data_IF_592255970155
#
_entry.id   IF_592255970155
#
_cell.length_a   1.000
_cell.length_b   1.000
_cell.length_c   1.000
_cell.angle_alpha   90.00
_cell.angle_beta   90.00
_cell.angle_gamma   90.00
#
_symmetry.space_group_name_H-M   'P 1'
#
loop_
_entity.id
_entity.type
_entity.pdbx_description
1 polymer ?
#
# COMPACT_ATOMS: atom_id res chain seq x y z
N UNK A 1 50.12 2.22 42.23
CA UNK A 1 49.08 3.35 42.45
C UNK A 1 48.40 3.48 42.99
N UNK A 2 48.46 4.15 44.25
CA UNK A 2 47.54 5.41 44.66
C UNK A 2 45.90 4.98 44.44
N UNK A 3 45.10 5.24 45.33
CA UNK A 3 45.41 6.65 46.75
C UNK A 3 43.73 6.02 47.50
N UNK A 4 43.98 6.57 48.63
CA UNK A 4 43.28 6.19 49.85
C UNK A 4 41.75 6.65 49.07
N UNK A 5 40.88 6.66 50.02
CA UNK A 5 39.50 7.61 50.54
C UNK A 5 39.16 6.55 51.98
N UNK A 6 39.57 6.74 52.99
CA UNK A 6 38.69 7.44 54.31
C UNK A 6 37.44 6.61 54.59
N UNK A 7 37.38 6.00 55.25
CA UNK A 7 36.44 5.14 56.48
C UNK A 7 36.24 6.68 57.11
N UNK A 8 34.91 7.39 57.10
CA UNK A 8 34.17 8.91 57.97
C UNK A 8 33.80 8.18 58.80
N UNK A 9 34.51 8.00 60.05
CA UNK A 9 33.50 8.10 61.20
C UNK A 9 32.80 9.00 61.44
N UNK A 10 31.42 8.78 61.83
CA UNK A 10 30.11 9.66 62.18
C UNK A 10 30.59 9.93 63.54
N UNK A 11 30.60 10.89 63.72
CA UNK A 11 30.39 10.90 65.32
C UNK A 11 29.38 12.49 65.31
N UNK A 12 28.09 11.54 66.18
CA UNK A 12 27.21 12.45 66.80
C UNK A 12 27.77 13.25 67.92
N UNK A 13 27.91 14.32 68.27
CA UNK A 13 28.11 15.32 69.44
C UNK A 13 27.02 15.71 69.88
N UNK A 14 25.67 15.25 71.02
CA UNK A 14 24.84 16.33 71.39
C UNK A 14 23.44 17.05 71.04
N UNK A 15 22.46 17.35 71.18
CA UNK A 15 21.77 17.74 72.58
C UNK A 15 20.50 17.28 72.64
N UNK A 16 20.07 16.69 73.55
CA UNK A 16 18.59 16.71 73.79
C UNK A 16 17.68 18.05 74.53
N UNK A 17 17.33 18.76 73.98
CA UNK A 17 16.30 19.81 74.00
C UNK A 17 15.33 20.26 73.07
N UNK A 18 14.15 19.36 73.97
CA UNK A 18 12.70 20.34 73.70
C UNK A 18 12.05 20.61 72.27
N UNK A 19 11.06 19.89 71.86
CA UNK A 19 10.21 20.50 71.43
C UNK A 19 9.36 19.34 70.23
N UNK A 20 8.34 18.88 70.80
CA UNK A 20 7.36 17.57 69.74
C UNK A 20 6.73 18.72 69.32
N UNK A 21 7.73 19.51 68.41
CA UNK A 21 6.65 19.53 66.94
C UNK A 21 6.79 18.67 65.87
N UNK A 22 6.20 17.22 66.00
CA UNK A 22 5.37 16.60 64.66
C UNK A 22 5.87 17.25 63.14
N UNK A 23 6.87 17.09 62.47
CA UNK A 23 7.29 17.43 61.65
C UNK A 23 6.70 15.84 61.05
N UNK A 24 5.16 15.64 60.41
CA UNK A 24 4.62 14.20 59.83
C UNK A 24 5.20 14.85 58.25
N UNK A 25 6.52 14.49 57.67
CA UNK A 25 6.86 14.21 57.18
C UNK A 25 6.28 13.27 55.62
N UNK A 26 5.72 13.74 55.13
CA UNK A 26 4.49 13.49 54.04
C UNK A 26 5.59 12.61 53.00
N UNK A 27 5.89 12.03 52.87
CA UNK A 27 6.57 11.27 51.57
C UNK A 27 4.90 11.39 50.83
N UNK A 28 5.50 12.25 49.74
CA UNK A 28 4.41 12.08 48.64
C UNK A 28 5.40 11.38 47.75
N UNK A 29 5.05 9.78 47.94
CA UNK A 29 5.81 9.33 46.54
C UNK A 29 4.95 10.44 45.17
N UNK A 30 6.07 10.75 44.76
CA UNK A 30 5.68 11.41 43.23
C UNK A 30 5.92 10.24 42.48
N UNK A 31 4.51 9.95 41.87
CA UNK A 31 3.73 9.00 41.25
C UNK A 31 4.59 9.43 39.92
N UNK A 32 6.11 8.98 39.32
CA UNK A 32 6.62 9.13 38.69
C UNK A 32 5.73 8.19 37.35
N UNK A 33 5.44 8.71 36.65
CA UNK A 33 4.26 8.40 35.43
C UNK A 33 5.42 7.54 35.24
N UNK A 34 5.50 6.18 35.14
CA UNK A 34 6.44 5.33 34.43
C UNK A 34 6.37 5.11 33.04
N UNK A 35 6.79 6.63 32.33
CA UNK A 35 7.00 6.89 30.54
C UNK A 35 8.46 6.05 29.91
N UNK A 36 7.59 4.70 29.72
CA UNK A 36 8.88 4.30 28.74
C UNK A 36 8.77 5.23 27.55
N UNK A 37 9.82 5.53 26.74
CA UNK A 37 9.77 5.91 25.16
C UNK A 37 9.14 4.94 24.49
N UNK A 38 8.02 5.67 23.66
CA UNK A 38 7.04 5.02 23.11
C UNK A 38 7.47 5.56 21.66
N UNK A 39 7.70 4.44 20.53
CA UNK A 39 7.80 4.84 19.40
C UNK A 39 6.35 4.41 18.64
N UNK A 40 6.10 4.84 16.84
CA UNK A 40 4.74 4.58 16.32
C UNK A 40 5.22 2.88 16.03
N UNK A 41 3.64 2.16 16.34
CA UNK A 41 3.70 1.05 16.09
C UNK A 41 4.21 0.62 14.95
N UNK A 42 4.81 -0.65 15.01
CA UNK A 42 4.81 -0.90 13.48
C UNK A 42 4.08 -1.95 12.63
N UNK A 43 4.12 -1.84 11.09
CA UNK A 43 2.97 -2.66 10.25
C UNK A 43 2.70 -3.92 10.71
N UNK A 44 1.19 -4.11 10.43
CA UNK A 44 0.81 -5.44 10.69
C UNK A 44 1.90 -6.19 9.80
N UNK A 45 1.91 -7.71 10.24
CA UNK A 45 3.11 -8.94 9.48
C UNK A 45 1.64 -9.74 8.78
N UNK A 46 2.41 -10.12 7.33
CA UNK A 46 1.53 -11.68 7.34
C UNK A 46 0.14 -11.00 6.35
N UNK A 47 -0.03 -10.07 5.61
CA UNK A 47 -1.30 -9.76 5.14
C UNK A 47 -1.50 -10.21 3.97
N UNK A 48 -2.82 -10.80 3.99
CA UNK A 48 -3.37 -11.73 2.71
C UNK A 48 -4.51 -11.30 2.81
N UNK A 49 -4.73 -11.21 1.05
CA UNK A 49 -6.05 -10.62 0.74
C UNK A 49 -6.74 -11.29 -0.16
N UNK A 50 -8.12 -11.70 -0.01
CA UNK A 50 -8.90 -13.04 -1.00
C UNK A 50 -10.50 -12.23 -1.22
N UNK A 51 -10.68 -12.35 -2.16
CA UNK A 51 -12.26 -11.88 -2.68
C UNK A 51 -13.09 -12.68 -2.14
N UNK A 52 -13.98 -11.47 -1.27
CA UNK A 52 -15.16 -12.54 -0.43
C UNK A 52 -16.87 -12.82 -1.19
N UNK A 53 -16.59 -11.62 -2.18
CA UNK A 53 -17.65 -11.66 -3.38
C UNK A 53 -17.01 -10.47 -4.57
N UNK A 54 -17.77 -10.28 -5.08
CA UNK A 54 -17.70 -8.82 -6.34
C UNK A 54 -17.27 -7.76 -6.25
N UNK A 55 -17.86 -7.45 -4.67
CA UNK A 55 -17.85 -6.09 -3.75
C UNK A 55 -16.88 -5.56 -2.58
N UNK A 56 -16.60 -7.04 -2.34
CA UNK A 56 -15.86 -7.62 -1.08
C UNK A 56 -14.56 -8.21 -0.91
N UNK A 57 -13.62 -7.94 -0.04
CA UNK A 57 -12.09 -8.37 0.01
C UNK A 57 -12.44 -8.47 1.59
N UNK A 58 -11.69 -9.37 1.80
CA UNK A 58 -11.24 -10.08 3.12
C UNK A 58 -10.26 -10.25 3.15
N UNK A 59 -9.49 -8.94 4.44
CA UNK A 59 -7.94 -8.59 4.43
C UNK A 59 -7.78 -9.30 6.13
N UNK A 60 -6.87 -10.42 5.66
CA UNK A 60 -5.89 -10.74 7.26
C UNK A 60 -4.50 -10.48 7.06
N UNK A 61 -4.67 -9.79 8.64
CA UNK A 61 -2.96 -10.02 8.51
C UNK A 61 -2.90 -10.77 10.37
N UNK A 62 -2.07 -10.56 10.83
CA UNK A 62 -1.28 -10.47 12.42
C UNK A 62 -0.92 -9.25 12.43
N UNK A 63 -1.19 -9.18 13.92
CA UNK A 63 -0.02 -7.56 14.61
C UNK A 63 0.98 -7.80 14.37
N UNK A 64 1.56 -6.17 14.48
CA UNK A 64 3.42 -6.33 14.71
C UNK A 64 4.31 -7.35 15.19
N UNK A 65 4.58 -7.78 14.85
CA UNK A 65 6.01 -8.56 15.52
C UNK A 65 7.30 -8.12 16.63
N UNK A 66 6.93 -8.91 17.61
CA UNK A 66 7.75 -8.07 19.22
C UNK A 66 6.55 -7.79 19.79
N UNK A 67 5.31 -7.47 19.60
CA UNK A 67 4.43 -6.97 20.39
C UNK A 67 4.81 -6.96 22.23
N UNK A 68 5.19 -6.32 22.94
CA UNK A 68 5.31 -6.57 24.53
C UNK A 68 3.81 -6.09 24.88
N UNK A 69 3.68 -6.44 26.24
CA UNK A 69 2.63 -5.78 27.15
C UNK A 69 2.17 -4.35 27.03
N UNK A 70 3.96 -3.61 26.86
CA UNK A 70 3.41 -1.94 26.10
C UNK A 70 3.19 -1.47 24.91
N UNK A 71 2.93 -2.67 24.21
CA UNK A 71 2.99 -2.64 22.90
C UNK A 71 4.13 -2.49 21.51
N UNK A 72 3.61 -2.52 20.54
CA UNK A 72 4.82 -2.41 19.52
C UNK A 72 5.58 -1.16 19.55
N UNK A 73 6.77 -1.34 19.45
CA UNK A 73 7.65 -0.14 20.08
C UNK A 73 7.60 0.41 21.04
N UNK A 74 6.67 0.19 22.11
CA UNK A 74 6.43 0.73 23.22
C UNK A 74 5.04 1.33 23.22
N UNK A 75 4.35 1.55 21.93
CA UNK A 75 3.07 2.15 21.86
C UNK A 75 1.95 1.08 22.30
N UNK A 76 1.04 1.02 21.97
CA UNK A 76 -0.50 0.04 21.79
C UNK A 76 -0.80 0.01 20.55
N UNK A 77 -1.57 -1.02 19.87
CA UNK A 77 -1.62 -0.81 18.55
C UNK A 77 -3.23 -0.72 18.96
N UNK A 78 -3.53 0.64 18.76
CA UNK A 78 -5.30 1.20 18.82
C UNK A 78 -5.97 0.48 17.70
N UNK A 79 -5.43 0.40 16.32
CA UNK A 79 -6.60 -0.21 15.27
C UNK A 79 -5.27 0.31 13.78
N UNK A 80 -6.03 -0.37 12.69
CA UNK A 80 -5.30 -0.60 11.62
C UNK A 80 -6.19 0.23 10.32
N UNK A 81 -5.38 0.88 9.57
CA UNK A 81 -5.69 1.38 8.82
C UNK A 81 -5.73 1.10 7.15
N UNK A 82 -6.51 0.27 7.08
CA UNK A 82 -7.00 -0.41 5.37
C UNK A 82 -6.45 1.07 4.25
N UNK A 83 -6.03 0.90 3.76
CA UNK A 83 -5.96 1.75 2.09
C UNK A 83 -5.64 0.56 0.90
N UNK A 84 -7.16 1.19 0.25
CA UNK A 84 -6.97 0.64 -1.33
C UNK A 84 -7.27 1.26 -2.08
N UNK A 85 -5.82 0.77 -3.00
CA UNK A 85 -5.70 1.65 -4.43
C UNK A 85 -6.42 1.00 -5.32
N UNK A 86 -7.22 1.77 -6.53
CA UNK A 86 -7.54 1.45 -7.40
C UNK A 86 -6.43 1.67 -8.97
N UNK A 87 -6.53 0.64 -9.61
CA UNK A 87 -5.42 1.28 -10.56
C UNK A 87 -6.30 2.26 -11.57
N UNK A 88 -4.96 3.11 -11.85
CA UNK A 88 -5.99 4.17 -13.07
C UNK A 88 -5.85 3.64 -13.93
N UNK A 89 -6.75 3.53 -14.89
CA UNK A 89 -6.56 2.73 -16.07
C UNK A 89 -5.82 3.87 -17.15
N UNK A 90 -4.84 3.17 -17.79
CA UNK A 90 -4.44 4.58 -18.83
C UNK A 90 -5.07 3.50 -20.02
N UNK A 91 -5.65 4.94 -20.74
CA UNK A 91 -6.81 4.47 -21.83
C UNK A 91 -5.59 4.37 -23.51
N UNK A 92 -4.89 3.27 -23.81
CA UNK A 92 -4.63 3.61 -24.89
C UNK A 92 -5.72 3.42 -26.18
N UNK A 93 -5.37 4.42 -26.84
CA UNK A 93 -6.28 4.48 -28.07
C UNK A 93 -5.70 4.54 -29.70
N UNK A 94 -6.52 3.37 -30.23
CA UNK A 94 -6.37 2.91 -31.72
C UNK A 94 -7.03 3.46 -32.66
N UNK A 95 -6.23 4.52 -33.26
CA UNK A 95 -7.26 4.71 -34.85
C UNK A 95 -6.75 4.14 -36.04
N UNK A 96 -7.43 3.75 -36.52
CA UNK A 96 -7.67 2.73 -37.95
C UNK A 96 -8.68 3.50 -39.28
N UNK A 97 -7.83 4.45 -39.76
CA UNK A 97 -8.60 5.25 -40.56
C UNK A 97 -7.76 5.40 -41.97
N UNK A 98 -8.88 5.60 -43.30
CA UNK A 98 -8.15 5.68 -44.65
C UNK A 98 -8.50 7.01 -45.14
N UNK A 99 -8.02 7.52 -46.13
CA UNK A 99 -7.86 8.56 -47.26
C UNK A 99 -9.58 8.35 -48.11
N UNK A 100 -10.00 7.14 -47.96
CA UNK A 100 -11.06 6.93 -49.05
C UNK A 100 -11.77 5.77 -48.46
N UNK A 101 -13.20 5.04 -48.87
CA UNK A 101 -13.78 4.10 -48.29
C UNK A 101 -13.15 2.62 -48.85
N UNK A 102 -13.25 2.60 -47.72
CA UNK A 102 -12.22 0.70 -47.57
C UNK A 102 -13.47 0.02 -47.51
N UNK A 103 -14.07 -1.15 -48.69
CA UNK A 103 -14.81 -2.41 -48.31
C UNK A 103 -14.16 -3.89 -48.06
N UNK A 104 -13.31 -4.03 -48.29
CA UNK A 104 -12.66 -5.00 -47.34
C UNK A 104 -11.04 -4.93 -47.43
N UNK A 105 -10.81 -5.35 -46.56
CA UNK A 105 -9.26 -5.96 -45.66
C UNK A 105 -9.00 -6.25 -44.31
N UNK A 106 -7.88 -6.13 -43.95
CA UNK A 106 -7.47 -6.53 -42.97
C UNK A 106 -6.13 -6.07 -42.63
N UNK A 107 -5.98 -5.78 -41.47
CA UNK A 107 -4.68 -5.20 -41.04
C UNK A 107 -4.39 -6.76 -39.56
N UNK A 108 -2.99 -6.14 -38.96
CA UNK A 108 -2.29 -6.64 -37.67
C UNK A 108 -1.77 -5.31 -36.55
N UNK A 109 -1.57 -6.03 -35.56
CA UNK A 109 -1.32 -4.90 -34.23
C UNK A 109 -0.06 -5.84 -33.80
N UNK A 110 1.27 -5.24 -34.00
CA UNK A 110 2.68 -5.69 -33.28
C UNK A 110 2.65 -4.87 -31.66
N UNK A 111 2.68 -5.41 -30.21
CA UNK A 111 2.36 -5.31 -29.47
C UNK A 111 4.31 -6.02 -28.98
N UNK A 112 4.44 -4.76 -27.74
CA UNK A 112 5.82 -5.19 -27.82
C UNK A 112 6.26 -4.68 -26.19
N UNK A 113 6.29 -5.69 -25.20
CA UNK A 113 6.66 -5.52 -23.65
C UNK A 113 7.67 -6.48 -23.09
N UNK A 114 7.74 -6.42 -22.04
CA UNK A 114 8.67 -6.91 -20.70
C UNK A 114 8.49 -9.03 -21.09
N UNK A 115 7.69 -8.99 -21.58
CA UNK A 115 6.92 -10.22 -21.68
C UNK A 115 7.37 -10.99 -23.49
N UNK A 116 7.81 -9.62 -24.41
CA UNK A 116 8.14 -10.16 -25.46
C UNK A 116 7.48 -9.49 -26.53
N UNK A 117 7.50 -10.06 -27.85
CA UNK A 117 6.58 -9.53 -28.96
C UNK A 117 5.66 -10.17 -29.23
N UNK A 118 4.33 -9.66 -29.53
CA UNK A 118 3.40 -10.59 -29.89
C UNK A 118 2.85 -9.97 -31.20
N UNK A 119 2.34 -10.48 -32.60
CA UNK A 119 1.36 -9.89 -33.37
C UNK A 119 -0.03 -10.58 -33.97
N UNK A 120 -1.04 -9.78 -33.70
CA UNK A 120 -2.34 -10.16 -33.64
C UNK A 120 -2.22 -11.34 -34.96
N UNK A 121 -3.39 -11.91 -35.06
CA UNK A 121 -4.05 -12.42 -36.24
C UNK A 121 -4.69 -11.30 -37.09
N UNK A 122 -5.16 -12.05 -38.75
CA UNK A 122 -5.13 -10.86 -39.26
C UNK A 122 -7.09 -9.78 -38.71
N UNK A 123 -6.81 -8.97 -38.12
CA UNK A 123 -8.03 -8.05 -37.95
C UNK A 123 -8.41 -7.64 -39.17
N UNK A 124 -10.17 -7.60 -39.71
CA UNK A 124 -10.66 -6.76 -40.32
C UNK A 124 -10.22 -5.24 -40.82
N UNK A 125 -10.95 -4.56 -40.96
CA UNK A 125 -11.06 -3.14 -41.51
C UNK A 125 -11.73 -2.48 -40.48
N UNK A 126 -13.05 -3.67 -40.50
CA UNK A 126 -14.59 -3.07 -40.00
C UNK A 126 -14.59 -3.79 -38.72
N UNK A 127 -13.47 -4.46 -38.28
CA UNK A 127 -13.65 -5.36 -36.91
C UNK A 127 -14.08 -5.03 -35.25
N UNK A 128 -15.25 -5.45 -35.36
CA UNK A 128 -16.06 -5.14 -34.21
C UNK A 128 -15.31 -4.80 -33.15
N UNK A 129 -15.10 -4.48 -31.70
CA UNK A 129 -14.77 -4.51 -30.35
C UNK A 129 -14.32 -5.59 -30.03
N UNK A 130 -15.60 -6.68 -30.13
CA UNK A 130 -14.96 -8.20 -29.70
C UNK A 130 -14.19 -8.54 -30.63
N UNK A 131 -13.84 -8.69 -32.11
CA UNK A 131 -12.88 -9.04 -32.92
C UNK A 131 -11.64 -8.53 -32.11
N UNK A 132 -11.68 -7.13 -32.33
CA UNK A 132 -10.24 -6.41 -31.87
C UNK A 132 -9.56 -7.13 -30.29
N UNK A 133 -10.79 -6.90 -29.18
CA UNK A 133 -10.20 -7.56 -28.09
C UNK A 133 -9.79 -8.82 -28.29
N UNK A 134 -10.57 -9.88 -28.66
CA UNK A 134 -10.05 -11.16 -29.33
C UNK A 134 -8.70 -11.38 -29.33
N UNK A 135 -8.71 -10.89 -30.82
CA UNK A 135 -7.29 -10.29 -31.63
C UNK A 135 -6.17 -9.92 -30.38
N UNK A 136 -6.44 -9.01 -29.71
CA UNK A 136 -5.51 -9.04 -28.42
C UNK A 136 -4.98 -9.84 -27.53
N UNK A 137 -6.17 -10.64 -27.13
CA UNK A 137 -6.33 -11.07 -25.94
C UNK A 137 -5.84 -13.09 -26.65
N UNK A 138 -5.69 -12.88 -27.42
CA UNK A 138 -4.44 -14.56 -28.60
C UNK A 138 -3.21 -13.89 -28.16
N UNK A 139 -3.07 -13.28 -28.07
CA UNK A 139 -1.32 -12.93 -27.99
C UNK A 139 -0.46 -13.22 -26.47
N UNK A 140 0.14 -13.79 -26.47
CA UNK A 140 0.58 -14.14 -25.39
C UNK A 140 1.43 -13.76 -24.28
N UNK A 141 1.68 -12.10 -24.84
CA UNK A 141 2.08 -11.36 -24.28
C UNK A 141 0.85 -10.36 -23.14
N UNK A 142 0.24 -10.63 -24.22
CA UNK A 142 -1.40 -9.73 -23.34
C UNK A 142 -2.18 -10.21 -22.43
N UNK A 143 -2.62 -10.12 -21.09
CA UNK A 143 -3.22 -10.80 -20.03
C UNK A 143 -4.81 -9.99 -20.44
N UNK A 144 -5.76 -10.41 -19.91
CA UNK A 144 -7.36 -9.84 -20.17
C UNK A 144 -7.38 -8.60 -20.66
N UNK A 145 -8.17 -7.68 -21.49
CA UNK A 145 -8.61 -6.26 -22.07
C UNK A 145 -9.90 -6.48 -22.24
N UNK A 146 -10.44 -4.82 -22.00
CA UNK A 146 -11.74 -4.46 -22.62
C UNK A 146 -12.11 -3.70 -23.36
N UNK A 147 -12.33 -3.84 -24.68
CA UNK A 147 -12.03 -2.46 -26.30
C UNK A 147 -13.46 -2.33 -26.32
N UNK A 148 -13.90 -1.12 -26.37
CA UNK A 148 -14.93 -0.13 -26.70
C UNK A 148 -14.05 0.19 -28.24
N UNK A 149 -15.30 0.75 -29.15
CA UNK A 149 -15.28 1.26 -30.07
C UNK A 149 -16.31 2.69 -30.93
N UNK A 150 -15.92 3.25 -31.94
CA UNK A 150 -16.14 4.13 -32.60
C UNK A 150 -16.01 4.69 -33.68
N UNK A 151 -16.82 5.24 -34.18
CA UNK A 151 -16.71 5.88 -35.92
C UNK A 151 -15.48 6.70 -35.74
N UNK A 152 -14.37 6.69 -36.56
CA UNK A 152 -13.43 8.18 -36.36
C UNK A 152 -14.02 9.42 -36.98
N UNK A 153 -14.56 9.86 -36.68
CA UNK A 153 -15.23 11.62 -36.89
C UNK A 153 -16.35 11.16 -37.42
N UNK A 154 -17.08 12.16 -38.15
CA UNK A 154 -18.24 12.39 -38.86
C UNK A 154 -18.42 11.96 -40.39
N UNK A 155 -17.62 11.81 -40.94
CA UNK A 155 -17.21 11.78 -42.30
C UNK A 155 -15.90 10.94 -42.56
N UNK A 156 -15.13 10.42 -41.75
CA UNK A 156 -14.02 9.49 -42.02
C UNK A 156 -14.21 8.47 -42.50
N UNK A 157 -13.60 7.67 -42.96
CA UNK A 157 -13.59 6.40 -43.45
C UNK A 157 -12.44 5.60 -41.95
N UNK A 158 -12.69 5.37 -41.13
CA UNK A 158 -11.89 4.89 -39.62
C UNK A 158 -12.99 4.15 -38.45
N UNK A 159 -12.41 3.63 -37.69
CA UNK A 159 -12.91 3.30 -36.43
C UNK A 159 -11.59 3.80 -35.60
N UNK A 160 -11.95 3.96 -34.12
CA UNK A 160 -11.04 4.11 -33.19
C UNK A 160 -11.77 3.14 -32.08
N UNK A 161 -10.74 2.60 -31.54
CA UNK A 161 -10.75 1.97 -30.31
C UNK A 161 -9.73 1.90 -28.86
N UNK A 162 -10.75 1.93 -27.99
CA UNK A 162 -10.31 1.89 -26.64
C UNK A 162 -9.98 1.10 -25.59
N UNK A 163 -8.65 0.93 -25.14
CA UNK A 163 -8.29 0.23 -24.31
C UNK A 163 -7.91 0.14 -23.38
N UNK A 164 -8.36 0.50 -22.07
CA UNK A 164 -8.70 0.68 -20.49
C UNK A 164 -7.05 -0.74 -20.05
N UNK A 165 -6.15 0.26 -19.89
CA UNK A 165 -5.36 -0.64 -19.20
C UNK A 165 -4.95 -0.87 -18.01
#
# INVERSE_FOLDING_TARGET
MRRDVALHRLVLAGVLIGSCLLFAARVVCASDLLVSPQDVPGPPDKVFVTPLDDASLRVQFLPPVRTKAEGSNGAPVLGYKVEVARRVNHIQTFTVSASGPVLAGSYKLTFENARGIGVTACIPWNATEVMFETALEELVNVDSVSVSRSAYGAAQFGYIYKVPL
#
